data_IF_195963935618
#
_entry.id   IF_195963935618
#
_cell.length_a   1.000
_cell.length_b   1.000
_cell.length_c   1.000
_cell.angle_alpha   90.00
_cell.angle_beta   90.00
_cell.angle_gamma   90.00
#
_symmetry.space_group_name_H-M   'P 1'
#
loop_
_entity.id
_entity.type
_entity.pdbx_description
1 polymer ?
#
# COMPACT_ATOMS: atom_id res chain seq x y z
N UNK A 1 29.95 -19.47 15.06
CA UNK A 1 29.26 -17.80 14.29
C UNK A 1 27.73 -18.09 14.18
N UNK A 2 26.64 -18.07 15.23
CA UNK A 2 25.55 -18.92 15.25
C UNK A 2 24.97 -17.18 14.88
N UNK A 3 23.77 -17.69 14.17
CA UNK A 3 22.36 -17.10 13.85
C UNK A 3 21.65 -15.59 13.76
N UNK A 4 21.34 -15.34 12.92
CA UNK A 4 20.58 -14.03 12.61
C UNK A 4 20.32 -13.18 11.73
N UNK A 5 20.32 -13.85 10.27
CA UNK A 5 19.97 -12.68 9.22
C UNK A 5 19.08 -13.62 8.06
N UNK A 6 18.09 -14.15 8.62
CA UNK A 6 16.85 -14.83 7.71
C UNK A 6 15.95 -14.14 7.45
N UNK A 7 15.49 -12.54 8.64
CA UNK A 7 14.30 -11.88 8.01
C UNK A 7 14.71 -10.87 6.63
N UNK A 8 15.54 -11.10 6.64
CA UNK A 8 15.43 -10.17 5.20
C UNK A 8 15.70 -10.44 3.94
N UNK A 9 15.84 -12.07 3.30
CA UNK A 9 15.75 -12.81 2.46
C UNK A 9 14.13 -13.12 2.30
N UNK A 10 13.78 -13.32 3.00
CA UNK A 10 12.08 -13.67 3.15
C UNK A 10 11.43 -12.47 2.53
N UNK A 11 11.89 -11.44 3.32
CA UNK A 11 11.02 -9.63 2.96
C UNK A 11 11.12 -9.88 1.38
N UNK A 12 12.46 -10.26 0.15
CA UNK A 12 12.95 -9.44 -0.90
C UNK A 12 12.19 -10.42 -1.55
N UNK A 13 12.17 -12.11 -1.12
CA UNK A 13 11.22 -12.86 -2.26
C UNK A 13 9.63 -12.83 -1.88
N UNK A 14 9.53 -11.55 -0.75
CA UNK A 14 8.01 -11.70 -0.73
C UNK A 14 7.40 -9.97 -0.78
N UNK A 15 8.43 -9.47 -1.38
CA UNK A 15 8.23 -8.11 -1.12
C UNK A 15 6.69 -7.27 -2.04
N UNK A 16 6.31 -8.21 -2.83
CA UNK A 16 4.89 -7.45 -3.66
C UNK A 16 4.07 -7.93 -2.73
N UNK A 17 3.84 -8.89 -2.02
CA UNK A 17 2.93 -9.12 -0.77
C UNK A 17 3.22 -8.07 0.28
N UNK A 18 4.40 -7.87 0.86
CA UNK A 18 4.55 -6.90 1.58
C UNK A 18 4.22 -5.70 1.50
N UNK A 19 4.29 -5.02 -0.02
CA UNK A 19 4.32 -3.74 -0.94
C UNK A 19 2.16 -3.63 -0.67
N UNK A 20 1.67 -5.14 -1.48
CA UNK A 20 0.22 -5.14 -1.02
C UNK A 20 -0.32 -4.89 0.07
N UNK A 21 0.43 -5.75 1.23
CA UNK A 21 -0.25 -5.50 2.90
C UNK A 21 0.20 -3.83 3.42
N UNK A 22 0.96 -2.93 2.82
CA UNK A 22 1.82 -2.03 3.03
C UNK A 22 0.70 -0.79 2.96
N UNK A 23 0.04 -1.01 1.66
CA UNK A 23 -0.69 -0.28 0.90
C UNK A 23 -2.36 -0.28 1.46
N UNK A 24 -2.89 -2.29 2.12
CA UNK A 24 -3.67 -1.88 2.00
C UNK A 24 -3.62 -1.40 3.57
N UNK A 25 -2.84 -1.43 5.04
CA UNK A 25 -2.57 -0.38 5.83
C UNK A 25 -2.71 0.98 6.00
N UNK A 26 -2.09 1.26 4.88
CA UNK A 26 -2.59 2.84 4.35
C UNK A 26 -3.67 3.69 4.38
N UNK A 27 -4.05 2.61 3.36
CA UNK A 27 -5.51 2.79 2.70
C UNK A 27 -6.28 2.98 4.02
N UNK A 28 -6.34 2.38 4.58
CA UNK A 28 -7.38 1.87 6.10
C UNK A 28 -7.26 2.52 6.59
N UNK A 29 -5.40 3.20 7.20
CA UNK A 29 -5.19 4.27 8.13
C UNK A 29 -5.77 5.36 7.65
N UNK A 30 -5.80 6.44 6.72
CA UNK A 30 -6.16 7.07 5.66
C UNK A 30 -7.46 7.29 5.81
N UNK A 31 -8.71 6.19 5.93
CA UNK A 31 -10.07 5.97 5.70
C UNK A 31 -10.30 6.11 7.64
N UNK A 32 -9.54 5.67 8.11
CA UNK A 32 -9.71 5.97 9.71
C UNK A 32 -9.55 7.20 9.89
N UNK A 33 -8.27 8.06 9.26
CA UNK A 33 -8.39 8.75 9.66
C UNK A 33 -9.50 10.55 9.33
N UNK A 34 -9.97 10.28 8.08
CA UNK A 34 -11.25 10.58 7.42
C UNK A 34 -12.10 10.67 8.09
N UNK A 35 -12.54 9.32 8.88
CA UNK A 35 -13.92 9.05 9.81
C UNK A 35 -13.83 9.82 11.22
N UNK A 36 -12.14 9.96 11.33
CA UNK A 36 -12.38 10.63 12.85
C UNK A 36 -12.20 12.09 12.72
N UNK A 37 -12.18 12.72 11.48
CA UNK A 37 -10.91 14.08 11.17
C UNK A 37 -12.85 15.16 11.79
N UNK A 38 -12.79 15.50 12.60
CA UNK A 38 -13.86 16.58 12.50
C UNK A 38 -13.68 17.88 11.73
N UNK A 39 -14.50 18.10 10.95
CA UNK A 39 -14.60 19.33 9.93
C UNK A 39 -15.52 20.37 10.84
N UNK A 40 -14.35 21.43 10.82
CA UNK A 40 -14.99 22.65 11.20
C UNK A 40 -15.61 23.17 10.09
N UNK A 41 -17.29 24.03 9.93
CA UNK A 41 -18.37 24.42 8.75
C UNK A 41 -17.48 25.45 7.92
N UNK A 42 -16.31 25.58 8.28
CA UNK A 42 -15.54 26.68 7.25
C UNK A 42 -15.01 26.29 6.27
N UNK A 43 -16.26 25.70 5.68
CA UNK A 43 -16.27 25.47 3.90
C UNK A 43 -16.49 26.62 2.81
N UNK A 44 -15.14 26.75 2.09
CA UNK A 44 -15.36 27.41 1.32
C UNK A 44 -14.47 27.15 -0.15
N UNK A 45 -15.98 26.27 -0.53
CA UNK A 45 -15.24 25.45 -2.15
C UNK A 45 -16.75 24.20 -2.20
N UNK A 46 -16.74 23.58 -3.23
CA UNK A 46 -17.45 22.46 -4.04
C UNK A 46 -17.06 20.90 -3.33
N UNK A 47 -15.78 21.14 -2.99
CA UNK A 47 -14.97 19.68 -2.42
C UNK A 47 -15.30 19.58 -1.29
N UNK A 48 -15.39 19.24 -0.22
CA UNK A 48 -15.40 18.75 1.15
C UNK A 48 -14.16 18.56 1.63
N UNK A 49 -12.96 18.69 3.04
CA UNK A 49 -12.34 18.19 3.23
C UNK A 49 -11.61 16.87 3.43
N UNK A 50 -12.89 15.86 3.70
CA UNK A 50 -13.14 14.87 3.49
C UNK A 50 -12.88 14.08 2.00
N UNK A 51 -13.52 14.54 1.36
CA UNK A 51 -13.29 14.01 -0.13
C UNK A 51 -11.95 13.78 -0.62
N UNK A 52 -10.94 14.20 -0.34
CA UNK A 52 -9.64 13.83 -0.61
C UNK A 52 -9.19 12.55 -0.24
N UNK A 53 -9.30 12.27 1.55
CA UNK A 53 -8.72 11.59 1.82
C UNK A 53 -9.60 9.97 2.05
N UNK A 54 -11.04 10.00 2.17
CA UNK A 54 -11.80 9.06 1.30
C UNK A 54 -11.31 8.37 -0.56
N UNK A 55 -11.08 9.51 -1.59
CA UNK A 55 -10.71 8.89 -2.76
C UNK A 55 -9.47 8.30 -2.64
N UNK A 56 -7.96 8.93 -2.35
CA UNK A 56 -7.08 8.48 -1.71
C UNK A 56 -6.79 7.35 -0.90
N UNK A 57 -7.60 7.08 -0.11
CA UNK A 57 -8.04 6.19 0.90
C UNK A 57 -8.45 4.52 -0.03
N UNK A 58 -9.65 5.08 -0.78
CA UNK A 58 -10.07 4.10 -1.62
C UNK A 58 -9.29 3.11 -2.72
N UNK A 59 -8.40 4.48 -3.52
CA UNK A 59 -7.40 4.28 -4.61
C UNK A 59 -6.25 3.30 -4.12
N UNK A 60 -6.18 3.53 -2.68
CA UNK A 60 -5.04 1.95 -1.84
C UNK A 60 -5.88 1.06 -2.21
N UNK A 61 -6.69 0.80 -1.17
CA UNK A 61 -7.56 -0.01 -0.91
C UNK A 61 -7.84 -1.26 -2.76
N UNK A 62 -8.14 -0.44 -3.60
CA UNK A 62 -8.29 -1.14 -5.02
C UNK A 62 -6.93 -1.46 -5.29
N UNK A 63 -5.65 -0.19 -5.70
CA UNK A 63 -4.41 -0.82 -5.65
C UNK A 63 -4.05 -1.88 -4.84
N UNK A 64 -4.09 -1.97 -4.00
CA UNK A 64 -3.79 -3.25 -2.91
C UNK A 64 -4.12 -4.81 -3.82
N UNK A 65 -5.55 -4.65 -3.84
CA UNK A 65 -6.65 -5.57 -4.23
C UNK A 65 -6.01 -6.09 -5.40
N UNK A 66 -5.67 -5.03 -6.66
CA UNK A 66 -5.21 -5.56 -7.63
C UNK A 66 -3.71 -5.74 -8.20
N UNK A 67 -2.86 -5.51 -7.23
CA UNK A 67 -1.30 -6.37 -6.76
C UNK A 67 -1.30 -7.16 -6.09
N UNK A 68 -2.44 -7.66 -5.19
CA UNK A 68 -2.74 -8.65 -4.78
C UNK A 68 -3.01 -9.87 -5.45
N UNK A 69 -3.77 -9.75 -6.20
CA UNK A 69 -4.56 -10.45 -7.58
C UNK A 69 -3.28 -11.10 -8.13
N UNK A 70 -2.59 -9.97 -8.85
CA UNK A 70 -1.70 -10.06 -9.65
C UNK A 70 -0.38 -10.90 -9.32
N UNK A 71 -0.18 -10.61 -8.27
CA UNK A 71 1.27 -11.52 -7.48
C UNK A 71 0.99 -12.89 -6.64
N UNK A 72 -0.52 -12.86 -7.03
CA UNK A 72 -1.22 -14.53 -6.45
C UNK A 72 -1.48 -15.10 -7.91
N UNK A 73 -1.50 -14.20 -8.98
CA UNK A 73 -1.92 -15.09 -10.48
C UNK A 73 -0.03 -15.24 -11.16
N UNK A 74 1.20 -15.09 -9.60
CA UNK A 74 2.63 -15.45 -10.57
C UNK A 74 2.85 -14.09 -11.24
N UNK A 75 2.46 -13.26 -11.50
CA UNK A 75 3.00 -11.83 -11.67
C UNK A 75 4.55 -11.40 -10.90
N UNK A 76 5.24 -12.26 -11.04
CA UNK A 76 7.04 -12.00 -10.82
C UNK A 76 7.40 -10.75 -11.26
N UNK A 77 7.81 -9.34 -10.74
CA UNK A 77 8.23 -8.39 -11.35
C UNK A 77 9.29 -8.92 -11.96
N UNK A 78 9.54 -9.08 -12.71
CA UNK A 78 11.08 -9.60 -13.37
C UNK A 78 12.62 -8.82 -13.22
N UNK A 79 12.60 -9.36 -11.96
CA UNK A 79 13.76 -8.70 -11.17
C UNK A 79 14.89 -9.00 -12.53
N UNK A 80 15.05 -8.43 -13.41
CA UNK A 80 16.11 -8.07 -14.16
C UNK A 80 17.43 -8.50 -13.25
N UNK A 81 17.90 -9.48 -14.19
CA UNK A 81 18.79 -10.65 -13.64
C UNK A 81 19.79 -9.92 -14.08
N UNK A 82 20.84 -9.06 -12.70
CA UNK A 82 21.96 -8.30 -13.32
C UNK A 82 22.55 -8.96 -14.35
N UNK A 83 23.08 -8.18 -15.51
CA UNK A 83 23.50 -8.34 -17.06
C UNK A 83 24.85 -8.63 -16.13
N UNK A 84 25.67 -9.65 -16.39
CA UNK A 84 27.04 -9.86 -16.10
C UNK A 84 27.96 -8.78 -15.89
N UNK A 85 28.64 -8.09 -15.31
CA UNK A 85 29.91 -7.27 -15.51
C UNK A 85 31.52 -8.10 -14.73
#
# INVERSE_FOLDING_TARGET
>A
AQQGNAPLGWLREHSELGVCVLLFGLGVLVLTDAFTMSVDIAQRGPVGPRTVPFVIGGLFLLISVLLAGDVLRGGRGEAEGGEDV
#
